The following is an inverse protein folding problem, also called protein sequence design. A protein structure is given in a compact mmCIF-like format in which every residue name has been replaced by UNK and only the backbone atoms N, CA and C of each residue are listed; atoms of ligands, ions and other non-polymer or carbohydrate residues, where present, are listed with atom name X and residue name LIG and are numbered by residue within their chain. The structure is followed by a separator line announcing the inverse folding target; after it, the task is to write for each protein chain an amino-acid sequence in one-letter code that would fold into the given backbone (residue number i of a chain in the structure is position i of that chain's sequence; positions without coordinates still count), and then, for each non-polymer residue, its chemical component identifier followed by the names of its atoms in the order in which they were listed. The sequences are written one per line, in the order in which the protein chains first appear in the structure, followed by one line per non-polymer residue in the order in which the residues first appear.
data_IF_284630544996
#
_entry.id   IF_284630544996
#
_cell.length_a   1.000
_cell.length_b   1.000
_cell.length_c   1.000
_cell.angle_alpha   90.00
_cell.angle_beta   90.00
_cell.angle_gamma   90.00
#
_symmetry.space_group_name_H-M   'P 1'
#
loop_
_entity.id
_entity.type
_entity.pdbx_description
1 polymer ?
#
# COMPACT_ATOMS: atom_id res chain seq x y z
N UNK A 1 6.48 22.94 -6.00
CA UNK A 1 5.51 23.22 -4.71
C UNK A 1 4.41 22.83 -5.71
N UNK A 2 4.33 20.84 -6.33
CA UNK A 2 3.24 20.66 -6.18
C UNK A 2 2.93 19.33 -5.53
N UNK A 3 2.82 18.55 -4.45
CA UNK A 3 3.18 17.76 -3.75
C UNK A 3 1.71 17.15 -2.67
N UNK A 4 0.74 17.75 -2.71
CA UNK A 4 -0.12 17.74 -1.78
C UNK A 4 -1.46 17.47 -2.34
N UNK A 5 -1.81 17.51 -3.58
CA UNK A 5 -3.08 17.18 -4.27
C UNK A 5 -3.47 16.32 -5.19
N UNK A 6 -2.54 15.99 -5.48
CA UNK A 6 -2.72 14.39 -6.73
C UNK A 6 -2.97 13.16 -5.74
N UNK A 7 -2.65 12.52 -4.70
CA UNK A 7 -2.30 11.39 -4.38
C UNK A 7 -3.85 11.28 -3.86
N UNK A 8 -4.81 12.15 -3.92
CA UNK A 8 -6.49 11.88 -3.47
C UNK A 8 -6.94 11.08 -4.22
N UNK A 9 -7.09 10.53 -5.37
CA UNK A 9 -7.50 9.74 -6.46
C UNK A 9 -6.70 9.05 -7.34
N UNK A 10 -5.53 8.55 -7.22
CA UNK A 10 -5.15 7.92 -7.80
C UNK A 10 -5.14 6.66 -7.51
N UNK A 11 -5.10 6.13 -6.00
CA UNK A 11 -5.52 4.88 -5.70
C UNK A 11 -7.02 4.63 -5.67
N UNK A 12 -8.01 5.70 -5.96
CA UNK A 12 -9.41 5.67 -6.27
C UNK A 12 -9.77 5.16 -8.09
N UNK A 13 -8.89 5.20 -8.66
CA UNK A 13 -9.46 4.87 -10.25
C UNK A 13 -9.10 3.94 -10.33
N UNK A 14 -7.71 3.11 -9.85
CA UNK A 14 -7.56 1.59 -10.00
C UNK A 14 -7.24 1.22 -9.10
N UNK A 15 -8.39 0.27 -8.15
CA UNK A 15 -7.97 -0.54 -6.75
C UNK A 15 -6.97 -1.84 -7.22
N UNK A 16 -5.71 -1.59 -7.34
CA UNK A 16 -4.95 -2.94 -7.09
C UNK A 16 -4.80 -4.14 -5.78
N UNK A 17 -5.16 -2.79 -4.85
CA UNK A 17 -4.61 -3.11 -3.10
C UNK A 17 -6.09 -3.09 -2.23
N UNK A 18 -6.24 -4.27 -1.65
CA UNK A 18 -7.20 -4.42 -0.78
C UNK A 18 -6.82 -4.77 0.76
N UNK A 19 -7.10 -4.21 1.71
CA UNK A 19 -7.26 -5.16 3.39
C UNK A 19 -7.07 -6.73 2.60
N UNK A 20 -5.77 -6.83 3.90
CA UNK A 20 -5.71 -8.65 3.99
C UNK A 20 -4.84 -9.03 2.49
N UNK A 21 -4.51 -8.26 1.45
CA UNK A 21 -3.43 -8.47 0.57
C UNK A 21 -1.96 -8.30 1.13
N UNK A 22 -1.70 -9.52 0.46
CA UNK A 22 -0.24 -9.50 0.50
C UNK A 22 0.82 -8.90 -0.39
N UNK A 23 1.78 -7.97 0.12
CA UNK A 23 2.22 -6.83 -0.90
C UNK A 23 3.52 -6.72 -0.60
N UNK A 24 4.25 -6.39 -1.34
CA UNK A 24 5.42 -6.04 -1.43
C UNK A 24 5.53 -4.38 -2.05
N UNK A 25 6.27 -3.53 -1.48
CA UNK A 25 6.82 -2.31 -1.81
C UNK A 25 7.76 -1.60 -0.85
N UNK A 26 8.55 -0.92 -2.00
CA UNK A 26 9.92 -0.51 -1.16
C UNK A 26 10.68 -1.16 -0.23
N UNK A 27 10.66 -2.54 -0.84
CA UNK A 27 11.40 -3.14 0.25
C UNK A 27 10.85 -3.80 1.45
N UNK A 28 9.48 -3.48 1.75
CA UNK A 28 8.83 -3.46 3.02
C UNK A 28 7.57 -5.05 2.50
N UNK A 29 7.71 -6.24 2.95
CA UNK A 29 6.53 -7.17 2.64
C UNK A 29 6.03 -7.88 3.49
N UNK A 30 4.23 -7.56 3.55
CA UNK A 30 3.48 -8.11 4.44
C UNK A 30 2.05 -8.18 4.09
N UNK A 31 1.31 -8.32 5.11
CA UNK A 31 -0.17 -8.35 4.71
C UNK A 31 -1.13 -6.54 5.05
N UNK A 32 -1.69 -6.36 4.24
CA UNK A 32 -2.28 -4.76 4.32
C UNK A 32 -3.17 -4.89 5.50
N UNK A 33 -3.08 -4.18 6.78
CA UNK A 33 -3.83 -4.38 7.77
C UNK A 33 -5.17 -3.39 7.80
N UNK A 34 -4.48 -2.20 7.57
CA UNK A 34 -5.49 -0.86 7.19
C UNK A 34 -4.91 0.42 6.58
N UNK A 35 -5.72 0.54 5.44
CA UNK A 35 -5.25 1.72 4.37
C UNK A 35 -6.14 2.86 4.93
N UNK A 36 -4.94 3.77 5.56
CA UNK A 36 -5.59 5.12 6.14
C UNK A 36 -5.69 6.48 4.94
N UNK A 37 -5.36 7.48 5.16
CA UNK A 37 -5.59 8.69 4.40
C UNK A 37 -4.40 9.15 3.39
N UNK A 38 -3.51 8.92 4.18
CA UNK A 38 -1.95 9.33 3.85
C UNK A 38 -1.02 8.07 4.16
N UNK A 39 -1.62 6.77 4.43
CA UNK A 39 -0.77 5.94 4.73
C UNK A 39 -0.98 4.51 4.89
N UNK A 40 -0.60 3.69 4.62
CA UNK A 40 -0.73 1.85 4.81
C UNK A 40 -0.22 1.08 5.98
N UNK A 41 -0.92 0.49 6.58
CA UNK A 41 -0.47 -0.09 7.98
C UNK A 41 0.07 -1.24 6.62
N UNK A 42 1.27 -1.80 7.59
CA UNK A 42 1.59 -3.60 7.17
C UNK A 42 1.92 -4.33 7.70
N UNK A 43 1.58 -5.54 8.37
CA UNK A 43 2.11 -6.47 9.09
C UNK A 43 2.68 -7.49 8.76
N UNK A 44 4.13 -7.21 9.06
CA UNK A 44 5.29 -8.16 8.22
C UNK A 44 5.16 -10.04 8.58
N UNK A 45 5.62 -10.53 8.27
CA UNK A 45 6.40 -11.82 8.63
C UNK A 45 6.59 -11.99 9.94
N UNK A 46 7.35 -11.07 10.15
CA UNK A 46 7.58 -11.12 11.69
C UNK A 46 7.45 -10.34 12.61
N UNK A 47 6.20 -10.36 12.60
CA UNK A 47 4.90 -9.34 13.04
C UNK A 47 5.33 -8.20 13.66
N UNK A 48 6.09 -7.66 12.53
CA UNK A 48 5.81 -6.10 12.71
C UNK A 48 4.99 -5.29 12.16
N UNK A 49 5.07 -4.58 12.52
CA UNK A 49 3.71 -3.36 12.15
C UNK A 49 4.54 -1.76 11.40
N UNK A 50 4.75 -2.20 10.16
CA UNK A 50 5.15 -0.92 9.23
C UNK A 50 4.08 -0.21 8.73
N UNK A 51 4.29 1.20 9.04
CA UNK A 51 3.73 2.38 8.33
C UNK A 51 4.41 3.13 7.36
N UNK A 52 3.31 2.34 5.79
CA UNK A 52 3.99 2.80 5.05
C UNK A 52 3.32 4.25 4.19
N UNK A 53 3.94 5.43 3.59
CA UNK A 53 3.05 6.36 3.79
C UNK A 53 2.34 6.01 2.07
N UNK A 54 1.64 6.43 1.91
CA UNK A 54 0.70 6.20 0.00
C UNK A 54 1.55 6.94 -1.16
N UNK A 55 2.18 7.99 -0.64
CA UNK A 55 3.20 8.40 -2.10
C UNK A 55 4.24 6.77 -2.07
N UNK A 56 4.93 6.15 -1.02
CA UNK A 56 5.02 4.94 -1.70
C UNK A 56 4.91 3.64 -2.11
N UNK A 57 3.66 3.80 -2.41
CA UNK A 57 2.33 2.95 -3.25
C UNK A 57 2.57 3.78 -4.66
N UNK A 58 3.08 5.24 -5.08
CA UNK A 58 2.77 5.58 -6.20
C UNK A 58 4.16 5.82 -6.89
N UNK A 59 5.27 6.03 -6.06
CA UNK A 59 6.50 6.32 -6.42
C UNK A 59 7.51 4.99 -6.58
N UNK A 60 7.04 3.81 -6.25
CA UNK A 60 7.86 2.42 -6.44
C UNK A 60 6.87 1.59 -6.97
N UNK A 61 7.46 0.37 -7.70
CA UNK A 61 6.58 -0.53 -7.94
C UNK A 61 6.26 -1.36 -6.61
N UNK A 62 4.89 -1.94 -6.54
CA UNK A 62 3.90 -2.38 -5.93
C UNK A 62 3.90 -4.02 -6.63
N UNK A 63 4.80 -5.14 -5.71
CA UNK A 63 3.92 -6.60 -6.19
C UNK A 63 2.53 -6.56 -5.15
N UNK A 64 1.83 -7.35 -5.45
CA UNK A 64 0.51 -7.90 -4.75
C UNK A 64 0.48 -9.06 -5.18
N UNK A 65 1.14 -10.07 -4.05
CA UNK A 65 0.52 -11.46 -4.72
C UNK A 65 -0.73 -12.03 -4.20
N UNK A 66 -1.44 -11.48 -3.97
CA UNK A 66 -2.75 -12.03 -3.72
C UNK A 66 -4.07 -11.23 -4.37
N UNK A 67 -3.96 -10.72 -5.30
CA UNK A 67 -4.43 -9.74 -6.47
C UNK A 67 -5.56 -10.76 -7.14
N UNK A 68 -6.95 -10.60 -6.80
CA UNK A 68 -7.61 -11.17 -7.30
C UNK A 68 -7.93 -12.82 -6.81
N UNK A 69 -6.86 -13.04 -6.09
CA UNK A 69 -7.21 -14.22 -4.98
C UNK A 69 -9.08 -14.46 -4.52
N UNK A 70 -10.32 -15.08 -4.99
CA UNK A 70 -11.33 -15.16 -4.37
C UNK A 70 -11.31 -15.53 -3.18
#
# INVERSE_FOLDING_TARGET
IASNFISGLVILAERPITIGDRVEVAGVTGQVQQIRARSTVILTNDNITMIVPNTKFIDSPVTNWTYGDP
#
